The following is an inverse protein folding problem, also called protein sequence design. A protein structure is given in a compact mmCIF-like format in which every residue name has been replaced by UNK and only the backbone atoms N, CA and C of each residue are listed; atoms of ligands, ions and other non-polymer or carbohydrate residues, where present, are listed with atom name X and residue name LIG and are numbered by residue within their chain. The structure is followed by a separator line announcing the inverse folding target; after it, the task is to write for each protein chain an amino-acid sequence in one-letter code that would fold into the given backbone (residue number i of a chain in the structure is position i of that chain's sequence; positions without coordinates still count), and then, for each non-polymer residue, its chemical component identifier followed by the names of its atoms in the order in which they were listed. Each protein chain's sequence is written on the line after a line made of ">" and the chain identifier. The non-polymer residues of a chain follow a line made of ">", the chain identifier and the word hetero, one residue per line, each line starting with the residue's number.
data_IF_323773003390
#
_entry.id   IF_323773003390
#
_cell.length_a   1.000
_cell.length_b   1.000
_cell.length_c   1.000
_cell.angle_alpha   90.00
_cell.angle_beta   90.00
_cell.angle_gamma   90.00
#
_symmetry.space_group_name_H-M   'P 1'
#
loop_
_entity.id
_entity.type
_entity.pdbx_description
1 polymer ?
#
# COMPACT_ATOMS: atom_id res chain seq x y z
N UNK A 1 14.87 14.63 -15.65
CA UNK A 1 14.55 16.16 -15.63
C UNK A 1 15.66 17.12 -14.79
N UNK A 2 16.43 17.75 -15.29
CA UNK A 2 16.81 18.61 -15.31
C UNK A 2 16.29 19.72 -14.38
N UNK A 3 17.06 20.13 -13.18
CA UNK A 3 15.87 20.81 -12.24
C UNK A 3 15.71 22.29 -12.53
N UNK A 4 16.61 23.14 -13.69
CA UNK A 4 16.04 23.84 -14.91
C UNK A 4 14.58 23.64 -15.17
N UNK A 5 14.87 22.74 -15.69
CA UNK A 5 13.23 22.65 -16.18
C UNK A 5 11.78 22.56 -15.08
N UNK A 6 12.83 21.70 -14.20
CA UNK A 6 11.45 21.59 -13.20
C UNK A 6 11.04 22.72 -12.63
N UNK A 7 12.07 23.99 -11.81
CA UNK A 7 11.78 24.70 -12.07
C UNK A 7 10.83 25.69 -12.75
N UNK A 8 11.54 26.00 -14.14
CA UNK A 8 10.82 26.83 -15.38
C UNK A 8 8.63 26.27 -14.72
N UNK A 9 8.69 24.59 -15.71
CA UNK A 9 7.31 24.18 -15.09
C UNK A 9 6.94 24.55 -14.07
N UNK A 10 7.11 24.62 -12.58
CA UNK A 10 6.63 24.84 -11.31
C UNK A 10 6.91 26.09 -10.89
N UNK A 11 7.52 26.81 -11.30
CA UNK A 11 7.27 28.51 -11.48
C UNK A 11 8.50 28.56 -10.00
N UNK A 12 9.36 27.73 -9.77
CA UNK A 12 9.76 27.63 -8.43
C UNK A 12 11.55 27.50 -8.86
N UNK A 13 12.46 28.52 -7.86
CA UNK A 13 13.85 28.74 -7.74
C UNK A 13 14.33 27.15 -7.45
N UNK A 14 15.32 27.46 -8.53
CA UNK A 14 16.70 26.15 -8.20
C UNK A 14 16.58 25.85 -6.51
N UNK A 15 17.29 27.10 -5.31
CA UNK A 15 17.30 27.11 -4.13
C UNK A 15 15.86 26.08 -3.63
N UNK A 16 14.74 26.80 -3.40
CA UNK A 16 13.57 26.01 -3.29
C UNK A 16 13.54 24.43 -3.59
N UNK A 17 13.84 24.08 -4.70
CA UNK A 17 13.80 22.37 -4.48
C UNK A 17 15.06 22.02 -4.05
N UNK A 18 15.96 22.07 -3.87
CA UNK A 18 17.51 21.94 -3.26
C UNK A 18 17.33 22.06 -1.62
N UNK A 19 16.54 22.87 -1.18
CA UNK A 19 15.89 22.86 -0.03
C UNK A 19 14.93 21.75 0.28
N UNK A 20 13.93 21.28 -0.69
CA UNK A 20 13.07 20.67 -0.64
C UNK A 20 13.43 19.16 -0.46
N UNK A 21 14.15 18.62 -1.66
CA UNK A 21 15.63 17.80 -1.23
C UNK A 21 16.34 17.59 -0.69
N UNK A 22 16.95 18.38 0.47
CA UNK A 22 17.74 18.30 1.64
C UNK A 22 16.61 17.97 2.73
N UNK A 23 15.08 18.71 2.64
CA UNK A 23 13.87 18.12 3.99
C UNK A 23 13.46 16.96 3.76
N UNK A 24 12.91 16.46 2.08
CA UNK A 24 11.73 15.38 1.91
C UNK A 24 13.24 14.55 0.80
N UNK A 25 14.25 14.52 0.52
CA UNK A 25 14.47 13.67 -0.06
C UNK A 25 15.21 12.47 0.57
N UNK A 26 15.05 12.48 1.84
CA UNK A 26 15.38 10.56 2.31
C UNK A 26 13.85 10.52 3.52
N UNK A 27 13.18 11.19 2.86
CA UNK A 27 11.52 11.26 3.44
C UNK A 27 10.75 9.74 3.18
N UNK A 28 10.96 9.31 1.34
CA UNK A 28 10.34 8.50 0.64
C UNK A 28 10.80 7.26 0.88
N UNK A 29 11.79 6.73 1.72
CA UNK A 29 12.46 5.50 1.79
C UNK A 29 12.12 4.53 3.21
N UNK A 30 12.02 5.10 4.28
CA UNK A 30 11.72 4.18 5.39
C UNK A 30 9.93 4.10 5.95
N UNK A 31 9.55 5.28 5.55
CA UNK A 31 7.89 5.10 5.70
C UNK A 31 7.08 4.70 4.53
N UNK A 32 7.72 4.66 3.23
CA UNK A 32 7.40 3.96 2.04
C UNK A 32 7.58 2.70 2.04
N UNK A 33 8.90 1.93 2.65
CA UNK A 33 8.57 0.73 2.80
C UNK A 33 7.79 0.30 3.86
N UNK A 34 7.62 0.57 4.95
CA UNK A 34 7.39 0.33 6.09
C UNK A 34 5.48 0.09 5.80
N UNK A 35 4.80 0.88 5.14
CA UNK A 35 3.67 0.83 4.09
C UNK A 35 3.15 0.09 3.58
N UNK A 36 4.27 -0.11 2.81
CA UNK A 36 4.22 -1.08 1.63
C UNK A 36 4.36 -2.91 2.37
N UNK A 37 4.87 -2.76 3.23
CA UNK A 37 4.90 -4.28 3.94
C UNK A 37 3.84 -4.20 4.90
N UNK A 38 3.35 -3.14 5.66
CA UNK A 38 1.53 -3.05 6.03
C UNK A 38 0.65 -3.43 5.17
N UNK A 39 0.49 -2.84 4.13
CA UNK A 39 -0.29 -3.27 2.90
C UNK A 39 -0.29 -4.71 2.61
N UNK A 40 1.39 -5.34 2.22
CA UNK A 40 1.23 -6.93 1.97
C UNK A 40 1.04 -7.82 2.96
N UNK A 41 1.09 -7.49 4.36
CA UNK A 41 0.82 -8.45 5.67
C UNK A 41 -0.88 -8.30 5.53
N UNK A 42 -1.31 -6.73 5.31
CA UNK A 42 -3.09 -6.71 5.71
C UNK A 42 -3.39 -7.76 4.07
N UNK A 43 -3.10 -7.05 2.84
CA UNK A 43 -3.36 -8.43 2.00
C UNK A 43 -3.59 -9.90 2.50
N UNK A 44 -2.11 -10.11 3.27
CA UNK A 44 -2.45 -11.26 3.41
C UNK A 44 -3.25 -12.01 4.25
N UNK A 45 -3.40 -11.42 5.58
CA UNK A 45 -4.36 -11.50 6.28
C UNK A 45 -5.59 -11.26 6.01
N UNK A 46 -6.02 -10.75 5.03
CA UNK A 46 -7.66 -10.81 4.51
C UNK A 46 -7.61 -12.25 3.95
N UNK A 47 -6.87 -12.82 2.87
CA UNK A 47 -6.73 -14.13 2.24
C UNK A 47 -7.10 -15.23 3.08
N UNK A 48 -6.52 -14.87 4.55
CA UNK A 48 -6.65 -15.85 5.45
C UNK A 48 -7.65 -15.81 6.03
N UNK A 49 -8.50 -14.96 6.66
CA UNK A 49 -9.60 -14.56 7.11
C UNK A 49 -10.94 -15.12 5.95
N UNK A 50 -11.01 -14.72 4.76
CA UNK A 50 -11.80 -15.23 3.69
C UNK A 50 -11.40 -16.44 3.69
N UNK A 51 -10.53 -17.19 3.94
CA UNK A 51 -10.44 -18.83 3.71
C UNK A 51 -10.87 -19.57 4.76
N UNK A 52 -10.80 -18.62 6.09
CA UNK A 52 -11.10 -19.29 7.45
C UNK A 52 -12.67 -19.37 7.25
N UNK A 53 -13.50 -18.17 6.52
CA UNK A 53 -14.94 -17.66 6.54
C UNK A 53 -15.11 -18.67 5.87
N UNK A 54 -14.61 -18.96 5.13
CA UNK A 54 -15.62 -20.40 4.20
C UNK A 54 -15.32 -21.66 4.80
N UNK A 55 -14.41 -21.57 5.35
CA UNK A 55 -14.32 -23.08 6.14
C UNK A 55 -15.23 -22.66 7.21
N UNK A 56 -15.35 -21.95 7.82
CA UNK A 56 -16.56 -22.00 9.07
C UNK A 56 -18.24 -22.06 8.24
N UNK A 57 -18.36 -21.31 7.32
CA UNK A 57 -19.55 -21.64 6.64
C UNK A 57 -19.73 -23.34 6.01
N UNK A 58 -18.48 -23.77 5.41
CA UNK A 58 -18.71 -25.27 5.09
C UNK A 58 -19.40 -26.11 6.32
N UNK A 59 -18.65 -25.67 7.77
CA UNK A 59 -18.71 -26.77 8.83
C UNK A 59 -20.37 -26.40 9.67
N UNK A 60 -20.94 -25.00 9.10
CA UNK A 60 -22.52 -24.82 9.46
C UNK A 60 -23.33 -25.33 8.89
N UNK A 61 -24.40 -25.64 9.59
CA UNK A 61 -25.89 -26.56 8.68
C UNK A 61 -26.01 -25.47 7.53
N UNK A 62 -25.93 -24.74 7.03
CA UNK A 62 -26.29 -23.95 6.45
C UNK A 62 -25.49 -24.63 4.68
N UNK A 63 -24.07 -24.48 5.18
CA UNK A 63 -22.66 -25.09 4.26
C UNK A 63 -22.91 -26.45 3.89
N UNK A 64 -23.17 -27.57 4.63
CA UNK A 64 -23.89 -28.80 4.45
C UNK A 64 -24.96 -29.49 4.01
N UNK A 65 -25.79 -28.43 3.89
CA UNK A 65 -27.27 -28.63 2.60
C UNK A 65 -26.80 -28.03 1.63
N UNK A 66 -25.99 -27.70 0.70
CA UNK A 66 -25.60 -27.03 -0.27
C UNK A 66 -24.51 -28.46 -1.18
N UNK A 67 -24.16 -29.40 -0.31
CA UNK A 67 -23.42 -30.43 -1.01
C UNK A 67 -24.23 -31.60 -0.99
N UNK A 68 -25.67 -31.50 -0.43
CA UNK A 68 -26.28 -32.89 -1.30
C UNK A 68 -27.35 -32.98 -1.97
N UNK A 69 -27.24 -31.86 -2.72
CA UNK A 69 -27.91 -31.41 -4.04
C UNK A 69 -26.97 -31.84 -4.78
#
# INVERSE_FOLDING_TARGET
>A
MPVSDLCRKHGVSNASIYKWKARFGGMDVPEAKRLRALEDENAKLKRMLADAMLDNVALTPAGRSHRRC
#
